data_IF_237765071165
#
_entry.id   IF_237765071165
#
_cell.length_a   1.000
_cell.length_b   1.000
_cell.length_c   1.000
_cell.angle_alpha   90.00
_cell.angle_beta   90.00
_cell.angle_gamma   90.00
#
_symmetry.space_group_name_H-M   'P 1'
#
loop_
_entity.id
_entity.type
_entity.pdbx_description
1 polymer ?
#
# COMPACT_ATOMS: atom_id res chain seq x y z
N UNK A 1 6.71 19.40 -2.91
CA UNK A 1 7.69 19.65 -1.63
C UNK A 1 6.56 20.01 -0.58
N UNK A 2 7.58 19.66 0.59
CA UNK A 2 6.84 19.12 2.16
C UNK A 2 6.28 17.38 1.97
N UNK A 3 7.12 16.47 2.26
CA UNK A 3 7.10 15.35 3.06
C UNK A 3 6.97 15.86 4.47
N UNK A 4 5.65 15.46 4.97
CA UNK A 4 4.98 15.61 5.90
C UNK A 4 5.49 13.84 6.67
N UNK A 5 6.74 13.39 7.62
CA UNK A 5 6.53 12.35 8.47
C UNK A 5 5.60 12.77 9.07
N UNK A 6 4.74 12.27 10.14
CA UNK A 6 3.62 12.92 10.72
C UNK A 6 4.78 11.24 11.49
N UNK A 7 5.09 11.88 12.50
CA UNK A 7 5.25 11.13 14.03
C UNK A 7 3.97 12.11 14.61
N UNK A 8 3.22 10.76 14.68
CA UNK A 8 1.46 10.70 15.60
C UNK A 8 1.97 11.08 16.91
N UNK A 9 2.79 11.42 17.82
CA UNK A 9 2.49 11.13 19.41
C UNK A 9 1.33 11.76 19.79
N UNK A 10 0.37 10.89 19.72
CA UNK A 10 -1.08 10.65 20.08
C UNK A 10 -0.94 9.39 21.12
N UNK A 11 -1.09 9.63 22.72
CA UNK A 11 -1.42 8.65 24.09
C UNK A 11 -2.27 7.83 23.37
N UNK A 12 -1.96 6.73 22.79
CA UNK A 12 -2.07 5.52 22.81
C UNK A 12 -2.30 4.60 24.45
N UNK A 13 -3.92 4.62 25.26
CA UNK A 13 -3.31 3.88 26.44
C UNK A 13 -2.91 2.44 26.14
N UNK A 14 -1.73 2.22 26.44
CA UNK A 14 -0.96 1.15 27.19
C UNK A 14 -1.56 -0.04 26.00
N UNK A 15 -1.22 -0.18 24.73
CA UNK A 15 -1.00 -0.95 23.56
C UNK A 15 0.02 -1.24 22.60
N UNK A 16 0.60 -2.00 23.19
CA UNK A 16 2.48 -2.31 22.29
C UNK A 16 2.20 -1.76 20.76
N UNK A 17 3.26 -0.76 20.79
CA UNK A 17 3.77 -0.17 19.41
C UNK A 17 3.31 -1.59 18.18
N UNK A 18 3.71 -2.40 18.38
CA UNK A 18 3.68 -4.23 17.38
C UNK A 18 3.05 -4.58 17.89
N UNK A 19 1.47 -4.99 16.78
CA UNK A 19 0.37 -5.93 17.52
C UNK A 19 -0.54 -5.92 17.99
N UNK A 20 -1.40 -4.42 18.59
CA UNK A 20 -2.21 -4.36 19.29
C UNK A 20 -3.75 -4.99 18.97
N UNK A 21 -4.61 -5.51 19.66
CA UNK A 21 -6.04 -5.85 18.82
C UNK A 21 -6.47 -4.02 18.63
N UNK A 22 -7.03 -4.36 17.27
CA UNK A 22 -7.78 -2.73 17.19
C UNK A 22 -9.28 -2.85 16.69
N UNK A 23 -9.99 -1.77 16.66
CA UNK A 23 -11.26 -1.49 16.58
C UNK A 23 -11.60 -0.97 15.23
N UNK A 24 -11.77 -0.91 14.31
CA UNK A 24 -12.18 -0.42 12.73
C UNK A 24 -13.65 -0.69 12.52
N UNK A 25 -14.24 0.54 12.18
CA UNK A 25 -15.09 0.67 11.08
C UNK A 25 -15.04 1.00 9.59
N UNK A 26 -15.78 0.46 9.16
CA UNK A 26 -15.83 0.04 7.89
C UNK A 26 -16.88 1.00 6.74
N UNK A 27 -17.07 1.45 6.12
CA UNK A 27 -17.66 2.37 5.50
C UNK A 27 -18.41 1.60 3.93
N UNK A 28 -18.96 0.87 3.68
CA UNK A 28 -19.21 0.14 2.64
C UNK A 28 -18.73 -1.59 2.53
N UNK A 29 -19.91 -2.18 2.10
CA UNK A 29 -19.69 -3.36 2.23
C UNK A 29 -19.47 -4.31 0.77
N UNK A 30 -18.85 -3.64 0.19
CA UNK A 30 -18.62 -4.19 -1.22
C UNK A 30 -17.72 -4.85 -1.53
N UNK A 31 -16.73 -5.15 -2.67
CA UNK A 31 -15.70 -6.28 -2.92
C UNK A 31 -14.30 -5.75 -1.68
N UNK A 32 -14.10 -4.58 -1.71
CA UNK A 32 -12.94 -4.02 -0.98
C UNK A 32 -13.27 -3.58 0.46
N UNK A 33 -14.62 -3.30 0.65
CA UNK A 33 -14.96 -3.46 2.39
C UNK A 33 -14.98 -4.79 2.53
N UNK A 34 -15.80 -5.64 2.04
CA UNK A 34 -15.82 -7.14 2.60
C UNK A 34 -14.68 -7.87 2.64
N UNK A 35 -13.14 -7.43 1.91
CA UNK A 35 -12.34 -8.35 1.95
C UNK A 35 -11.79 -7.17 3.09
N UNK A 36 -11.59 -6.37 3.18
CA UNK A 36 -10.71 -5.62 4.45
C UNK A 36 -11.38 -5.95 5.95
N UNK A 37 -12.72 -6.59 5.49
CA UNK A 37 -13.36 -6.81 7.06
C UNK A 37 -12.88 -7.90 7.52
N UNK A 38 -12.80 -9.42 6.23
CA UNK A 38 -11.81 -10.60 6.89
C UNK A 38 -10.39 -10.59 6.90
N UNK A 39 -10.23 -9.85 6.06
CA UNK A 39 -8.88 -9.54 6.41
C UNK A 39 -8.55 -8.98 8.00
N UNK A 40 -9.21 -8.03 8.58
CA UNK A 40 -8.66 -7.40 9.79
C UNK A 40 -9.39 -8.67 10.47
N UNK A 41 -10.64 -9.10 10.30
CA UNK A 41 -10.80 -10.95 11.45
C UNK A 41 -10.07 -11.51 11.47
N UNK A 42 -9.19 -11.96 10.26
CA UNK A 42 -8.04 -13.06 10.95
C UNK A 42 -6.96 -12.76 11.00
N UNK A 43 -6.28 -10.88 11.29
CA UNK A 43 -5.66 -10.90 12.11
C UNK A 43 -6.16 -10.45 13.42
N UNK A 44 -7.18 -10.90 13.97
CA UNK A 44 -7.44 -10.64 15.53
C UNK A 44 -8.14 -9.51 15.88
N UNK A 45 -8.42 -8.84 14.88
CA UNK A 45 -9.06 -7.48 15.10
C UNK A 45 -10.78 -7.38 15.07
N UNK A 46 -11.02 -6.13 15.66
CA UNK A 46 -12.50 -6.78 15.77
C UNK A 46 -13.10 -5.13 14.70
N UNK A 47 -13.99 -5.68 13.94
CA UNK A 47 -14.74 -4.97 12.71
C UNK A 47 -15.90 -4.83 12.83
N UNK A 48 -16.40 -3.44 12.82
CA UNK A 48 -17.88 -2.83 12.25
C UNK A 48 -18.18 -2.40 10.62
N UNK A 49 -18.81 -3.15 10.00
CA UNK A 49 -19.43 -2.70 8.48
C UNK A 49 -20.42 -2.01 8.82
N UNK A 50 -20.51 -0.49 7.91
CA UNK A 50 -21.58 -0.16 7.66
C UNK A 50 -21.93 -0.14 5.87
N UNK A 51 -23.41 -0.67 5.66
CA UNK A 51 -23.76 -0.03 4.23
C UNK A 51 -25.25 0.32 4.29
N UNK A 52 -25.66 0.56 3.82
CA UNK A 52 -27.15 1.15 3.19
C UNK A 52 -27.77 -0.11 2.76
N UNK A 53 -26.95 -1.03 2.05
CA UNK A 53 -27.81 -2.17 1.10
C UNK A 53 -27.54 -3.58 2.07
N UNK A 54 -28.80 -3.68 3.01
CA UNK A 54 -28.67 -5.15 4.24
C UNK A 54 -28.03 -6.51 3.09
N UNK A 55 -28.26 -6.68 1.60
CA UNK A 55 -27.93 -7.49 0.94
C UNK A 55 -26.44 -7.02 0.89
N UNK A 56 -25.80 -6.10 1.00
CA UNK A 56 -24.56 -6.01 0.73
C UNK A 56 -23.68 -7.49 1.59
N UNK A 57 -24.31 -7.37 3.01
CA UNK A 57 -23.73 -8.07 3.82
C UNK A 57 -23.84 -9.60 3.62
N UNK A 58 -23.81 -10.09 2.67
CA UNK A 58 -23.56 -11.16 2.28
C UNK A 58 -22.17 -12.09 1.85
N UNK A 59 -21.51 -10.53 1.48
CA UNK A 59 -20.45 -11.02 1.15
C UNK A 59 -18.94 -11.12 2.01
N UNK A 60 -19.62 -10.71 3.32
CA UNK A 60 -18.81 -11.15 4.56
C UNK A 60 -19.02 -12.66 4.42
N UNK A 61 -19.80 -13.09 4.26
CA UNK A 61 -19.67 -14.80 4.64
C UNK A 61 -20.71 -14.86 5.93
N UNK A 62 -20.90 -16.29 6.28
CA UNK A 62 -21.30 -16.84 7.37
C UNK A 62 -20.74 -16.47 9.03
N UNK A 63 -18.81 -16.90 8.51
CA UNK A 63 -17.97 -17.23 9.43
C UNK A 63 -17.60 -15.28 9.88
N UNK A 64 -18.06 -14.45 9.59
CA UNK A 64 -17.29 -13.23 10.03
C UNK A 64 -18.88 -12.62 11.27
N UNK A 65 -17.67 -12.58 12.51
CA UNK A 65 -18.40 -12.28 13.98
C UNK A 65 -18.40 -10.93 14.25
N UNK A 66 -17.91 -9.48 13.06
CA UNK A 66 -18.31 -8.20 13.56
C UNK A 66 -19.84 -7.71 13.44
N UNK A 67 -19.45 -6.68 13.50
CA UNK A 67 -20.75 -5.99 13.33
C UNK A 67 -21.73 -5.32 12.25
N UNK A 68 -22.57 -6.00 12.22
CA UNK A 68 -23.79 -5.27 10.96
C UNK A 68 -24.92 -4.53 10.52
N UNK A 69 -24.12 -2.77 10.34
CA UNK A 69 -24.97 -1.70 10.59
C UNK A 69 -25.40 -1.37 9.34
N UNK A 70 -26.97 -1.10 9.51
CA UNK A 70 -27.40 -0.68 7.96
C UNK A 70 -27.87 0.65 8.22
N UNK A 71 -27.16 1.20 7.53
CA UNK A 71 -27.19 2.85 7.13
C UNK A 71 -26.48 3.44 6.36
N UNK A 72 -26.37 4.67 6.19
CA UNK A 72 -25.44 5.51 5.69
C UNK A 72 -24.58 6.00 6.58
N UNK A 73 -22.93 5.48 6.27
CA UNK A 73 -22.11 5.81 6.82
C UNK A 73 -21.27 6.70 7.30
N UNK A 74 -22.12 8.18 7.00
CA UNK A 74 -21.69 9.60 7.50
C UNK A 74 -23.03 10.18 8.15
N UNK A 75 -24.03 9.46 8.49
CA UNK A 75 -24.40 9.54 9.75
C UNK A 75 -24.41 9.42 10.94
N UNK A 76 -24.32 10.33 11.88
CA UNK A 76 -23.93 10.45 12.87
C UNK A 76 -24.49 9.25 14.23
N UNK A 77 -25.92 8.83 13.75
CA UNK A 77 -26.53 7.87 14.36
C UNK A 77 -26.05 6.00 13.96
N UNK A 78 -25.85 6.16 13.17
CA UNK A 78 -25.28 5.34 12.13
C UNK A 78 -23.95 4.91 12.83
N UNK A 79 -22.83 5.77 12.68
CA UNK A 79 -21.37 5.48 13.10
C UNK A 79 -21.65 5.34 14.61
N UNK A 80 -22.38 5.65 15.66
CA UNK A 80 -22.52 5.75 16.56
C UNK A 80 -23.42 4.05 16.84
N UNK A 81 -23.98 3.43 15.94
CA UNK A 81 -24.27 2.26 16.34
C UNK A 81 -23.38 1.25 15.95
N UNK A 82 -22.86 1.91 15.15
CA UNK A 82 -21.15 1.11 14.26
C UNK A 82 -20.08 0.98 15.38
N UNK A 83 -20.52 1.43 16.80
CA UNK A 83 -18.78 1.84 18.01
C UNK A 83 -18.14 2.98 17.28
N UNK A 84 -18.18 4.03 16.33
CA UNK A 84 -17.04 5.28 16.30
C UNK A 84 -16.48 5.74 17.27
N UNK A 85 -17.08 6.00 18.21
CA UNK A 85 -16.51 6.52 19.57
C UNK A 85 -15.26 5.25 20.32
N UNK A 86 -15.58 4.23 20.07
CA UNK A 86 -14.27 3.29 20.66
C UNK A 86 -13.28 2.52 19.40
N UNK A 87 -13.46 3.11 18.19
CA UNK A 87 -13.01 2.69 17.07
C UNK A 87 -11.36 3.49 16.84
N UNK A 88 -10.44 3.06 17.33
CA UNK A 88 -8.81 3.11 16.42
C UNK A 88 -8.68 3.46 15.26
N UNK A 89 -9.66 3.03 14.22
CA UNK A 89 -9.69 3.35 12.44
C UNK A 89 -10.88 3.22 12.20
N UNK A 90 -10.88 4.09 11.18
CA UNK A 90 -12.07 4.26 10.26
C UNK A 90 -11.75 4.08 8.54
N UNK A 91 -12.57 3.44 8.26
CA UNK A 91 -12.19 3.05 6.65
C UNK A 91 -13.76 3.72 5.84
N UNK A 92 -13.46 4.54 4.79
CA UNK A 92 -14.75 5.04 3.78
C UNK A 92 -13.52 4.02 2.81
N UNK A 93 -15.14 3.01 2.05
CA UNK A 93 -14.55 2.18 0.69
C UNK A 93 -16.06 2.40 0.11
N UNK A 94 -16.88 2.71 0.27
CA UNK A 94 -18.09 2.87 -0.92
C UNK A 94 -17.92 2.91 -2.13
N UNK A 95 -18.33 2.77 -2.88
CA UNK A 95 -18.44 3.15 -4.37
C UNK A 95 -18.17 4.49 -4.82
N UNK A 96 -19.01 5.64 -3.66
CA UNK A 96 -18.89 7.09 -3.54
C UNK A 96 -17.86 8.03 -3.41
N UNK A 97 -17.34 8.90 -4.22
CA UNK A 97 -16.62 9.34 -3.68
C UNK A 97 -16.86 10.58 -2.75
N UNK A 98 -17.99 11.02 -3.24
CA UNK A 98 -18.62 12.09 -2.10
C UNK A 98 -18.60 11.21 -0.63
N UNK A 99 -19.80 10.87 -0.66
CA UNK A 99 -19.79 9.95 0.57
C UNK A 99 -18.79 9.53 1.46
N UNK A 100 -17.53 8.59 0.75
CA UNK A 100 -16.57 8.64 1.49
C UNK A 100 -15.59 9.56 1.91
N UNK A 101 -15.75 11.08 1.67
CA UNK A 101 -15.15 12.28 1.80
C UNK A 101 -16.06 12.36 3.16
N UNK A 102 -17.21 12.38 2.65
CA UNK A 102 -17.59 12.82 4.17
C UNK A 102 -18.05 12.28 5.30
N UNK A 103 -18.21 11.24 5.21
CA UNK A 103 -17.83 10.16 6.10
C UNK A 103 -16.66 10.49 6.88
N UNK A 104 -15.52 10.49 5.87
CA UNK A 104 -13.90 10.16 6.84
C UNK A 104 -14.09 11.41 7.47
N UNK A 105 -14.46 12.83 7.02
CA UNK A 105 -14.57 14.13 7.90
C UNK A 105 -15.59 13.84 9.10
N UNK A 106 -16.71 13.84 8.78
CA UNK A 106 -17.28 12.96 9.87
C UNK A 106 -17.04 12.50 10.75
N UNK A 107 -15.91 11.41 10.64
CA UNK A 107 -15.16 10.27 11.59
C UNK A 107 -14.09 11.31 12.20
N UNK A 108 -13.27 11.85 11.67
CA UNK A 108 -12.24 12.46 11.80
C UNK A 108 -12.55 13.75 12.43
N UNK A 109 -13.70 14.55 11.98
CA UNK A 109 -13.62 16.46 13.16
C UNK A 109 -15.12 16.09 13.84
N UNK A 110 -15.95 15.38 13.84
CA UNK A 110 -17.01 14.96 14.94
C UNK A 110 -16.19 13.43 16.04
N UNK A 111 -15.96 12.93 15.56
CA UNK A 111 -15.45 11.83 16.31
C UNK A 111 -14.19 11.43 16.67
N UNK A 112 -13.21 12.45 15.96
CA UNK A 112 -11.60 12.58 16.90
C UNK A 112 -11.06 11.53 16.45
N UNK A 113 -11.76 10.65 15.04
CA UNK A 113 -10.99 9.15 14.72
C UNK A 113 -9.62 9.64 13.93
N UNK A 114 -8.16 9.85 14.60
CA UNK A 114 -6.85 10.04 14.20
C UNK A 114 -6.76 8.97 12.51
N UNK A 115 -7.03 7.71 12.89
CA UNK A 115 -6.43 6.97 11.51
C UNK A 115 -7.84 6.92 10.72
N UNK A 116 -8.00 7.60 9.85
CA UNK A 116 -9.02 8.02 8.95
C UNK A 116 -8.25 7.73 6.94
N UNK A 117 -9.30 6.33 6.42
CA UNK A 117 -8.66 6.36 5.30
C UNK A 117 -9.81 6.05 4.41
N UNK A 118 -10.01 6.92 3.25
CA UNK A 118 -11.11 7.15 1.77
C UNK A 118 -10.38 6.69 1.13
N UNK A 119 -11.33 5.42 0.20
CA UNK A 119 -11.27 5.57 -1.55
C UNK A 119 -11.77 6.57 -1.83
N UNK A 120 -10.71 6.66 -3.14
CA UNK A 120 -11.45 7.87 -3.88
C UNK A 120 -11.08 7.51 -5.63
N UNK A 121 -11.88 7.23 -6.34
CA UNK A 121 -11.50 7.16 -7.64
C UNK A 121 -11.42 8.34 -9.06
N UNK A 122 -11.33 9.16 -8.39
CA UNK A 122 -10.38 10.51 -9.15
C UNK A 122 -9.19 11.03 -8.45
N UNK A 123 -8.08 11.07 -9.02
CA UNK A 123 -6.82 10.86 -8.51
C UNK A 123 -6.97 12.49 -8.42
N UNK A 124 -7.31 13.36 -8.84
CA UNK A 124 -7.37 15.14 -9.11
C UNK A 124 -7.96 15.30 -7.57
N UNK A 125 -9.39 14.68 -6.86
CA UNK A 125 -9.77 14.57 -5.60
C UNK A 125 -9.26 14.68 -4.59
N UNK A 126 -8.26 12.94 -4.89
CA UNK A 126 -7.50 12.41 -4.01
C UNK A 126 -6.45 13.65 -2.84
N UNK A 127 -5.95 14.48 -3.89
CA UNK A 127 -4.87 15.22 -3.86
C UNK A 127 -5.29 16.32 -3.06
N UNK A 128 -6.51 17.18 -3.41
CA UNK A 128 -6.88 17.44 -2.54
C UNK A 128 -7.10 17.64 -1.54
N UNK A 129 -8.10 16.22 -1.16
CA UNK A 129 -8.44 15.71 0.67
C UNK A 129 -6.97 15.72 1.02
N UNK A 130 -6.01 14.77 0.69
CA UNK A 130 -4.75 14.41 1.74
C UNK A 130 -4.29 15.32 2.12
N UNK A 131 -4.52 16.72 1.22
CA UNK A 131 -3.66 18.30 1.65
C UNK A 131 -4.79 18.87 2.92
N UNK A 132 -6.04 18.63 3.13
CA UNK A 132 -6.75 18.58 4.00
C UNK A 132 -6.85 17.53 5.39
N UNK A 133 -5.73 16.36 5.10
CA UNK A 133 -5.24 16.04 6.38
C UNK A 133 -5.80 14.34 5.96
N UNK A 134 -6.76 14.15 5.24
CA UNK A 134 -7.16 12.93 5.14
C UNK A 134 -6.56 11.84 4.33
N UNK A 135 -6.35 10.33 4.78
CA UNK A 135 -5.50 9.87 4.39
C UNK A 135 -6.49 9.56 2.76
N UNK A 136 -6.03 9.33 1.76
CA UNK A 136 -6.92 9.25 0.47
C UNK A 136 -5.81 7.69 -0.37
N UNK A 137 -6.66 6.47 -0.80
CA UNK A 137 -6.37 5.56 -1.45
C UNK A 137 -6.71 6.03 -3.10
N UNK A 138 -6.20 6.34 -4.48
CA UNK A 138 -6.73 6.54 -5.26
C UNK A 138 -6.54 5.18 -6.14
N UNK A 139 -7.49 4.40 -6.03
CA UNK A 139 -7.48 3.04 -6.44
C UNK A 139 -7.36 2.96 -7.98
N UNK A 140 -8.04 3.80 -8.79
CA UNK A 140 -7.78 3.80 -10.61
C UNK A 140 -6.73 4.56 -10.77
N UNK A 141 -5.85 5.22 -10.17
CA UNK A 141 -4.34 5.47 -10.39
C UNK A 141 -3.59 4.57 -9.87
N UNK A 142 -3.63 3.95 -8.49
CA UNK A 142 -2.63 2.86 -8.48
C UNK A 142 -3.11 1.36 -9.61
N UNK A 143 -4.31 1.35 -9.80
CA UNK A 143 -4.85 -0.15 -10.42
C UNK A 143 -3.91 0.61 -12.20
N UNK A 144 -4.12 1.36 -12.95
CA UNK A 144 -3.51 1.84 -13.93
C UNK A 144 -1.80 1.41 -13.90
N UNK A 145 -1.21 1.87 -12.64
CA UNK A 145 0.26 2.29 -12.94
C UNK A 145 0.56 0.82 -12.49
N UNK A 146 -0.01 0.05 -12.01
CA UNK A 146 -0.02 -1.44 -11.80
C UNK A 146 0.16 -2.26 -13.14
N UNK A 147 -0.93 -2.04 -14.38
CA UNK A 147 -1.09 -2.48 -15.32
C UNK A 147 0.34 -2.02 -16.22
N UNK A 148 0.50 -0.57 -16.22
CA UNK A 148 1.09 0.45 -17.23
C UNK A 148 2.94 -0.33 -17.09
N UNK A 149 3.23 -0.66 -15.60
CA UNK A 149 4.83 -1.32 -15.07
C UNK A 149 4.51 -2.39 -15.79
N UNK A 150 4.03 -3.41 -16.36
CA UNK A 150 3.71 -4.61 -16.88
C UNK A 150 3.40 -4.44 -18.01
N UNK A 151 3.15 -3.54 -18.89
CA UNK A 151 3.31 -3.60 -20.17
C UNK A 151 4.41 -2.61 -20.69
N UNK A 152 4.93 -1.57 -19.80
CA UNK A 152 6.25 -0.90 -20.24
C UNK A 152 7.72 -2.25 -20.13
N UNK A 153 8.41 -1.76 -20.91
CA UNK A 153 10.10 -2.68 -20.97
C UNK A 153 10.62 -2.25 -19.10
N UNK A 154 10.99 -2.76 -18.75
CA UNK A 154 11.60 -2.89 -17.34
C UNK A 154 12.62 -1.43 -17.32
N UNK A 155 12.10 -0.85 -16.43
CA UNK A 155 13.27 0.33 -15.69
C UNK A 155 12.64 1.50 -16.20
N UNK A 156 11.32 1.57 -17.59
CA UNK A 156 10.60 2.38 -17.69
C UNK A 156 10.06 3.22 -17.26
N UNK A 157 9.56 2.70 -15.63
CA UNK A 157 8.89 3.04 -14.53
C UNK A 157 9.11 2.43 -13.43
N UNK A 158 9.45 3.15 -12.39
CA UNK A 158 10.29 2.31 -10.99
C UNK A 158 9.16 1.66 -10.77
N UNK A 159 9.16 0.69 -10.00
CA UNK A 159 7.91 -0.40 -8.74
C UNK A 159 7.50 1.05 -7.76
N UNK A 160 8.64 1.65 -7.18
CA UNK A 160 8.35 2.84 -5.87
C UNK A 160 9.14 3.86 -5.71
N UNK A 161 8.78 4.90 -5.48
CA UNK A 161 9.40 6.40 -5.99
C UNK A 161 9.44 6.54 -4.56
N UNK A 162 10.62 6.96 -3.44
CA UNK A 162 10.47 7.89 -2.39
C UNK A 162 9.53 8.84 -2.54
N UNK A 163 9.00 9.91 -0.98
CA UNK A 163 8.19 10.53 -1.10
C UNK A 163 9.34 11.98 -1.56
N UNK A 164 10.73 12.03 -1.42
CA UNK A 164 11.35 13.50 -2.02
C UNK A 164 11.56 13.24 -3.55
N UNK A 165 11.31 11.68 -4.34
CA UNK A 165 11.53 11.74 -5.54
C UNK A 165 13.48 11.48 -5.94
N UNK A 166 13.97 11.48 -4.43
CA UNK A 166 15.05 10.90 -4.61
C UNK A 166 16.06 9.78 -5.14
N UNK A 167 14.95 8.44 -4.67
CA UNK A 167 15.36 7.11 -4.25
C UNK A 167 14.06 6.12 -5.31
N UNK A 168 14.65 5.46 -5.79
CA UNK A 168 13.76 4.23 -6.65
C UNK A 168 13.85 3.14 -6.64
N UNK A 169 13.06 2.38 -6.75
CA UNK A 169 12.97 0.40 -6.64
C UNK A 169 12.55 -0.12 -7.82
N UNK A 170 13.31 -0.44 -8.40
CA UNK A 170 13.18 -1.29 -9.96
C UNK A 170 13.26 -2.84 -9.71
N UNK A 171 11.82 -3.20 -10.54
CA UNK A 171 11.92 -4.66 -10.77
C UNK A 171 13.27 -5.16 -11.96
N UNK A 172 13.99 -5.76 -12.15
CA UNK A 172 14.61 -6.18 -13.20
C UNK A 172 14.86 -7.87 -13.55
N UNK A 173 15.10 -8.26 -14.70
CA UNK A 173 14.61 -10.04 -14.44
C UNK A 173 16.35 -9.94 -14.98
N UNK A 174 17.05 -10.57 -14.43
CA UNK A 174 18.63 -10.94 -14.47
C UNK A 174 18.25 -11.38 -15.99
N UNK A 175 19.55 -9.98 -16.91
CA UNK A 175 20.17 -10.63 -17.90
C UNK A 175 20.67 -11.90 -18.34
N UNK A 176 20.88 -12.26 -19.64
CA UNK A 176 21.99 -13.41 -19.72
C UNK A 176 23.65 -13.34 -18.97
N UNK A 177 24.10 -12.26 -19.51
CA UNK A 177 24.99 -11.68 -19.58
C UNK A 177 25.39 -11.46 -18.15
N UNK A 178 24.59 -11.25 -17.35
CA UNK A 178 24.71 -11.28 -15.76
C UNK A 178 24.91 -12.75 -14.88
N UNK A 179 24.43 -13.79 -15.49
CA UNK A 179 24.33 -15.19 -15.06
C UNK A 179 26.01 -15.74 -14.63
N UNK A 180 25.00 -16.14 -13.42
CA UNK A 180 26.52 -16.71 -12.40
C UNK A 180 27.68 -15.50 -12.41
N UNK A 181 27.10 -14.40 -12.10
CA UNK A 181 27.86 -13.40 -11.45
C UNK A 181 27.53 -13.00 -10.04
N UNK A 182 28.26 -13.05 -8.94
CA UNK A 182 28.00 -12.70 -7.75
C UNK A 182 27.28 -11.33 -7.72
N UNK A 183 26.62 -11.54 -6.64
CA UNK A 183 25.42 -9.61 -6.50
C UNK A 183 26.35 -8.83 -6.16
N UNK A 184 27.41 -8.81 -5.50
CA UNK A 184 28.66 -8.41 -5.28
C UNK A 184 29.17 -7.31 -6.64
N UNK A 185 29.68 -8.16 -7.40
CA UNK A 185 30.26 -7.50 -8.65
C UNK A 185 29.06 -6.97 -9.06
N UNK A 186 27.82 -7.37 -9.54
CA UNK A 186 26.39 -6.38 -10.40
C UNK A 186 26.30 -4.77 -9.73
N UNK A 187 26.04 -5.40 -8.16
CA UNK A 187 25.90 -3.91 -7.40
C UNK A 187 27.16 -2.57 -7.28
N UNK A 188 28.05 -3.32 -7.40
CA UNK A 188 29.44 -2.59 -7.77
C UNK A 188 29.79 -1.54 -8.47
N UNK A 189 29.43 -2.48 -9.88
CA UNK A 189 29.49 -1.84 -11.21
C UNK A 189 28.31 -0.67 -11.73
N UNK A 190 26.74 -1.58 -11.06
CA UNK A 190 25.38 -1.08 -11.94
C UNK A 190 25.46 0.31 -11.04
N UNK A 191 26.17 1.00 -9.67
CA UNK A 191 25.85 1.65 -8.34
C UNK A 191 24.43 1.93 -8.14
N UNK A 192 24.28 -0.12 -7.72
CA UNK A 192 22.62 0.19 -7.29
C UNK A 192 22.98 -0.76 -5.98
N UNK A 193 21.83 -1.09 -4.66
CA UNK A 193 21.39 -1.93 -4.14
C UNK A 193 20.50 -3.12 -4.45
N UNK A 194 20.70 -4.57 -4.87
CA UNK A 194 19.77 -5.62 -4.69
C UNK A 194 19.41 -5.88 -3.60
N UNK A 195 17.89 -5.24 -3.26
CA UNK A 195 16.81 -5.49 -2.00
C UNK A 195 16.61 -6.74 -1.74
N UNK A 196 16.11 -7.95 -2.35
CA UNK A 196 15.84 -8.80 -2.67
C UNK A 196 15.69 -9.46 -3.87
N UNK A 197 15.35 -10.72 -4.40
CA UNK A 197 15.42 -11.49 -5.29
C UNK A 197 14.40 -12.50 -5.35
N UNK A 198 13.92 -12.45 -6.04
CA UNK A 198 12.29 -13.53 -6.22
C UNK A 198 13.05 -14.24 -7.72
N UNK A 199 13.25 -15.61 -6.94
CA UNK A 199 13.40 -16.76 -6.94
C UNK A 199 12.56 -18.01 -7.45
N UNK A 200 12.29 -18.48 -8.54
CA UNK A 200 11.18 -19.73 -8.66
C UNK A 200 9.89 -19.14 -7.61
N UNK A 201 9.40 -17.77 -7.41
CA UNK A 201 8.33 -17.48 -6.96
C UNK A 201 8.82 -17.07 -5.48
N UNK A 202 9.83 -17.73 -4.87
CA UNK A 202 10.16 -17.01 -3.82
C UNK A 202 11.11 -15.99 -3.57
N UNK A 203 10.79 -14.89 -2.57
CA UNK A 203 11.59 -13.62 -2.51
C UNK A 203 12.82 -14.52 -1.37
N UNK A 204 14.23 -13.98 -1.97
CA UNK A 204 15.40 -13.85 -1.08
C UNK A 204 15.77 -13.27 -0.33
N UNK A 205 17.01 -12.48 0.15
CA UNK A 205 17.50 -11.60 0.97
C UNK A 205 18.96 -12.29 0.25
N UNK A 206 19.44 -11.50 -0.62
CA UNK A 206 21.15 -11.99 -1.33
C UNK A 206 21.89 -12.01 -0.56
N UNK A 207 23.21 -11.98 -0.25
CA UNK A 207 24.09 -11.62 0.53
C UNK A 207 26.00 -11.12 -0.84
N UNK A 208 26.73 -11.16 -0.19
CA UNK A 208 27.40 -10.75 -1.10
C UNK A 208 28.04 -11.72 -2.03
N UNK A 209 28.33 -12.99 -1.65
CA UNK A 209 28.27 -14.26 -2.68
C UNK A 209 27.31 -14.39 -3.21
N UNK A 210 26.44 -14.10 -3.20
CA UNK A 210 25.23 -14.63 -3.83
C UNK A 210 24.86 -14.60 -5.65
N UNK A 211 25.18 -15.57 -5.78
CA UNK A 211 25.05 -15.92 -7.72
C UNK A 211 23.81 -16.18 -8.46
N UNK A 212 23.99 -14.55 -9.32
CA UNK A 212 22.64 -14.29 -10.25
C UNK A 212 22.45 -15.15 -10.59
N UNK A 213 21.07 -16.21 -11.08
CA UNK A 213 20.52 -17.12 -12.02
C UNK A 213 19.71 -16.71 -12.73
N UNK A 214 19.20 -17.84 -14.30
CA UNK A 214 18.39 -17.40 -15.16
C UNK A 214 17.21 -17.63 -14.36
N UNK A 215 16.29 -16.84 -14.82
CA UNK A 215 15.11 -16.56 -14.42
C UNK A 215 14.60 -15.63 -13.15
N UNK A 216 15.80 -15.03 -12.04
CA UNK A 216 16.25 -14.47 -11.22
C UNK A 216 15.65 -12.99 -11.37
N UNK A 217 14.81 -12.43 -10.59
CA UNK A 217 13.81 -10.78 -10.77
C UNK A 217 14.55 -10.56 -9.77
N UNK A 218 15.54 -9.06 -9.76
CA UNK A 218 15.67 -8.25 -9.04
C UNK A 218 15.39 -7.37 -8.55
N UNK A 219 15.07 -6.83 -7.43
CA UNK A 219 14.82 -5.32 -6.69
C UNK A 219 15.74 -4.74 -6.53
N UNK A 220 15.94 -3.65 -7.45
CA UNK A 220 16.96 -2.59 -7.31
C UNK A 220 16.35 -1.14 -6.94
N UNK A 221 17.23 -1.09 -5.89
CA UNK A 221 17.17 0.18 -5.05
C UNK A 221 18.36 1.14 -5.63
N UNK A 222 18.22 2.25 -6.05
CA UNK A 222 19.22 3.25 -6.76
C UNK A 222 18.47 4.52 -6.52
N UNK A 223 19.47 5.27 -6.53
CA UNK A 223 18.68 7.03 -7.02
C UNK A 223 18.59 7.23 -8.14
N UNK A 224 17.53 8.12 -8.56
CA UNK A 224 16.53 8.55 -9.77
C UNK A 224 17.89 9.00 -10.48
N UNK A 225 19.22 9.81 -10.14
CA UNK A 225 20.19 10.18 -10.66
C UNK A 225 20.46 9.37 -11.42
N UNK A 226 20.86 7.88 -11.29
CA UNK A 226 21.56 7.13 -10.95
C UNK A 226 21.21 5.89 -12.37
N UNK A 227 20.19 6.17 -12.35
CA UNK A 227 18.93 5.01 -13.14
C UNK A 227 19.24 4.98 -14.60
N UNK A 228 19.90 5.86 -15.18
CA UNK A 228 20.21 6.01 -17.11
C UNK A 228 21.96 5.40 -16.63
N UNK A 229 22.71 5.48 -15.73
CA UNK A 229 24.19 4.64 -15.57
C UNK A 229 23.25 3.12 -15.63
N UNK A 230 22.85 2.69 -14.24
CA UNK A 230 22.39 1.54 -13.50
C UNK A 230 21.95 0.70 -15.01
N UNK A 231 20.83 1.26 -15.50
CA UNK A 231 20.17 0.63 -16.77
C UNK A 231 21.39 -0.28 -18.04
N UNK A 232 22.29 1.45 -18.12
CA UNK A 232 22.94 0.60 -19.22
C UNK A 232 23.93 -0.09 -19.05
N UNK A 233 24.62 -0.15 -17.32
CA UNK A 233 25.56 -1.30 -17.37
C UNK A 233 24.78 -2.80 -17.10
N UNK A 234 23.79 -2.68 -17.01
CA UNK A 234 22.57 -4.05 -17.04
C UNK A 234 22.38 -4.50 -18.21
N UNK A 235 22.38 -3.27 -19.43
CA UNK A 235 22.55 -3.80 -20.63
C UNK A 235 23.75 -4.58 -21.19
N UNK A 236 24.83 -3.92 -21.02
CA UNK A 236 26.18 -3.89 -21.33
C UNK A 236 26.68 -5.40 -20.79
N UNK A 237 26.15 -5.60 -19.88
CA UNK A 237 27.08 -7.00 -19.12
C UNK A 237 28.41 -6.27 -18.00
N UNK A 238 29.30 -6.94 -17.52
CA UNK A 238 29.95 -7.28 -16.76
C UNK A 238 31.42 -6.46 -17.62
N UNK A 239 31.78 -5.59 -17.13
CA UNK A 239 33.39 -5.60 -17.48
C UNK A 239 34.60 -6.03 -16.79
N UNK A 240 35.35 -7.08 -17.95
CA UNK A 240 35.94 -7.69 -17.54
C UNK A 240 37.44 -6.85 -16.86
N UNK A 241 37.11 -6.93 -15.31
CA UNK A 241 39.05 -6.62 -14.76
C UNK A 241 39.47 -7.72 -15.12
N UNK A 242 40.47 -7.18 -16.01
CA UNK A 242 42.00 -7.29 -16.16
C UNK A 242 42.91 -7.31 -15.15
#
# INVERSE_FOLDING_TARGET
>A
MVSVLYVVSGTFGHTSRYGGRVHVVIMGCGRVGSTLARSLEDRNHTVSVIDSEPDAFRRLGPGFNGDKVTGYGFDQEVLEKAGIRRADAFAAVSSGDNSNIIAARVARETFGIQQVVARIYDPGRAEVYQRLGITTVATVKWTSDQVLRRILPAGAEPDFRDPSGTIRVDQVPVPEVWVAQRTIHFQTQADCRIAWIDRLGEGMLPNRDTVLQEGDLMHLVMRESDAPHTFSVIEKGPEDHQ
#
